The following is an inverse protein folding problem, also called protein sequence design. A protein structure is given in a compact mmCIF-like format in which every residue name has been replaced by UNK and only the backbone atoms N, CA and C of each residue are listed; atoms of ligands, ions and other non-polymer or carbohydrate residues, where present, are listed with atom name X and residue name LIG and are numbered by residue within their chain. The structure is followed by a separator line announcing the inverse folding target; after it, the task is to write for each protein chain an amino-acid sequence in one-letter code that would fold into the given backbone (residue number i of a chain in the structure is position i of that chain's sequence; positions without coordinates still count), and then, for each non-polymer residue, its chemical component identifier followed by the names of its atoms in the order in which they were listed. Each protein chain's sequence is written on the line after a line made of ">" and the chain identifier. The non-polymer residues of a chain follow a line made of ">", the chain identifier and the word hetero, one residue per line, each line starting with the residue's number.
data_IF_420195374267
#
_entry.id   IF_420195374267
#
_cell.length_a   1.000
_cell.length_b   1.000
_cell.length_c   1.000
_cell.angle_alpha   90.00
_cell.angle_beta   90.00
_cell.angle_gamma   90.00
#
_symmetry.space_group_name_H-M   'P 1'
#
loop_
_entity.id
_entity.type
_entity.pdbx_description
1 polymer ?
#
# COMPACT_ATOMS: atom_id res chain seq x y z
N UNK A 1 -6.38 37.69 -5.14
CA UNK A 1 -6.11 37.29 -6.95
C UNK A 1 -6.31 36.35 -6.93
N UNK A 2 -6.21 35.46 -8.25
CA UNK A 2 -7.29 34.09 -8.77
C UNK A 2 -5.65 33.70 -9.52
N UNK A 3 -5.57 32.30 -9.26
CA UNK A 3 -4.60 30.95 -9.35
C UNK A 3 -5.54 30.53 -10.34
N UNK A 4 -6.02 30.84 -11.18
CA UNK A 4 -6.99 29.77 -12.16
C UNK A 4 -6.62 28.17 -12.77
N UNK A 5 -7.30 27.11 -12.48
CA UNK A 5 -7.05 26.21 -13.19
C UNK A 5 -7.17 26.18 -14.89
N UNK A 6 -6.29 26.48 -15.62
CA UNK A 6 -6.20 26.51 -16.90
C UNK A 6 -6.95 24.82 -17.25
N UNK A 7 -8.02 25.48 -17.71
CA UNK A 7 -9.34 24.10 -17.99
C UNK A 7 -8.63 22.93 -18.60
N UNK A 8 -8.89 22.33 -17.64
CA UNK A 8 -8.32 21.02 -18.05
C UNK A 8 -9.59 20.16 -19.02
N UNK A 9 -9.72 20.27 -20.25
CA UNK A 9 -10.46 19.53 -21.07
C UNK A 9 -11.19 18.48 -20.67
N UNK A 10 -11.25 18.15 -18.96
CA UNK A 10 -11.76 16.62 -19.27
C UNK A 10 -13.38 17.67 -18.32
N UNK A 11 -14.41 17.44 -19.29
CA UNK A 11 -15.58 17.81 -19.41
C UNK A 11 -15.86 16.81 -17.89
N UNK A 12 -16.90 17.24 -17.30
CA UNK A 12 -17.80 17.17 -15.92
C UNK A 12 -17.25 17.43 -14.42
N UNK A 13 -18.70 18.16 -14.18
CA UNK A 13 -18.43 18.53 -12.82
C UNK A 13 -17.34 17.76 -11.44
N UNK A 14 -16.40 18.66 -11.08
CA UNK A 14 -15.70 18.44 -10.43
C UNK A 14 -15.14 17.70 -8.88
N UNK A 15 -15.75 15.88 -8.90
CA UNK A 15 -15.21 15.11 -8.48
C UNK A 15 -14.08 15.06 -8.56
N UNK A 16 -12.85 15.45 -8.02
CA UNK A 16 -11.70 14.71 -7.46
C UNK A 16 -10.79 14.19 -6.81
N UNK A 17 -12.06 13.61 -6.05
CA UNK A 17 -12.00 12.46 -5.47
C UNK A 17 -13.29 11.27 -5.61
N UNK A 18 -12.79 9.72 -6.11
CA UNK A 18 -13.78 9.27 -6.50
C UNK A 18 -13.62 8.18 -5.47
N UNK A 19 -14.94 7.27 -5.29
CA UNK A 19 -14.70 5.38 -4.62
C UNK A 19 -13.91 4.99 -5.57
N UNK A 20 -14.08 5.30 -6.99
CA UNK A 20 -13.45 4.52 -7.91
C UNK A 20 -12.01 4.97 -7.78
N UNK A 21 -11.31 3.53 -7.96
CA UNK A 21 -9.77 3.60 -8.14
C UNK A 21 -8.91 4.00 -8.92
N UNK A 22 -9.70 4.16 -10.20
CA UNK A 22 -8.87 4.94 -11.06
C UNK A 22 -9.78 5.92 -11.42
N UNK A 23 -9.15 7.39 -11.86
CA UNK A 23 -9.11 8.50 -12.62
C UNK A 23 -9.58 8.70 -13.64
N UNK A 24 -10.80 7.62 -14.48
CA UNK A 24 -11.18 8.05 -15.64
C UNK A 24 -12.01 9.09 -16.14
N UNK A 25 -11.40 10.13 -15.39
CA UNK A 25 -12.21 11.56 -15.68
C UNK A 25 -11.40 12.55 -16.88
N UNK A 26 -10.44 11.78 -17.92
CA UNK A 26 -10.26 12.85 -18.63
C UNK A 26 -9.72 11.68 -19.71
N UNK A 27 -10.56 11.83 -20.39
CA UNK A 27 -10.60 9.98 -21.77
C UNK A 27 -9.14 9.82 -22.31
N UNK A 28 -8.61 8.93 -21.95
CA UNK A 28 -7.31 8.25 -22.29
C UNK A 28 -6.24 8.45 -21.26
N UNK A 29 -6.49 9.12 -20.18
CA UNK A 29 -5.65 9.16 -19.10
C UNK A 29 -6.08 9.11 -17.95
N UNK A 30 -6.33 7.51 -17.85
CA UNK A 30 -6.10 6.61 -16.72
C UNK A 30 -4.86 6.53 -15.57
N UNK A 31 -5.71 7.29 -14.35
CA UNK A 31 -4.12 7.24 -13.53
C UNK A 31 -4.87 6.15 -12.84
N UNK A 32 -3.87 5.21 -12.21
CA UNK A 32 -3.90 4.29 -11.06
C UNK A 32 -2.58 4.14 -9.31
N UNK A 33 -3.17 3.73 -8.79
CA UNK A 33 -2.45 4.00 -8.06
C UNK A 33 -1.39 2.10 -8.17
N UNK A 34 -0.21 2.44 -8.21
CA UNK A 34 1.01 1.73 -8.62
C UNK A 34 0.71 0.16 -7.85
N UNK A 35 0.89 -0.96 -7.95
CA UNK A 35 0.70 -2.24 -7.51
C UNK A 35 2.05 -2.82 -7.88
N UNK A 36 2.62 -3.90 -6.93
CA UNK A 36 4.09 -4.40 -7.00
C UNK A 36 3.40 -6.21 -7.56
N UNK A 37 3.95 -6.24 -8.31
CA UNK A 37 3.47 -8.03 -9.18
C UNK A 37 3.79 -8.57 -7.51
N UNK A 38 3.18 -9.18 -7.44
CA UNK A 38 3.30 -10.49 -6.89
C UNK A 38 5.22 -11.21 -6.77
N UNK A 39 5.58 -11.77 -5.93
CA UNK A 39 6.44 -12.60 -6.10
C UNK A 39 5.94 -13.26 -4.86
N UNK A 40 6.22 -15.06 -4.80
CA UNK A 40 5.98 -15.56 -3.81
C UNK A 40 7.28 -16.91 -4.08
N UNK A 41 7.79 -17.39 -3.05
CA UNK A 41 9.26 -17.86 -3.24
C UNK A 41 8.75 -19.17 -1.65
N UNK A 42 9.24 -20.55 -2.18
CA UNK A 42 8.95 -21.75 -1.36
C UNK A 42 10.24 -21.93 -0.33
N UNK A 43 10.01 -22.23 0.86
CA UNK A 43 11.40 -22.40 1.39
C UNK A 43 11.20 -24.27 1.68
N UNK A 44 12.73 -24.43 2.20
CA UNK A 44 12.58 -25.99 3.04
C UNK A 44 11.70 -26.15 3.48
N UNK A 45 11.10 -25.99 4.10
CA UNK A 45 10.28 -26.32 5.77
C UNK A 45 9.01 -24.97 5.65
N UNK A 46 8.95 -24.14 5.80
CA UNK A 46 8.35 -23.02 5.89
C UNK A 46 7.86 -22.68 3.74
N UNK A 47 6.50 -22.63 3.80
CA UNK A 47 5.86 -22.58 2.43
C UNK A 47 4.87 -21.42 2.82
N UNK A 48 4.91 -20.14 2.46
CA UNK A 48 6.06 -19.67 1.64
C UNK A 48 6.89 -19.30 2.53
N UNK A 49 8.09 -18.90 1.94
CA UNK A 49 9.48 -18.41 2.72
C UNK A 49 8.91 -16.90 2.36
N UNK A 50 8.97 -16.19 1.58
CA UNK A 50 9.13 -14.96 0.89
C UNK A 50 7.79 -14.86 0.03
N UNK A 51 6.88 -13.39 0.61
CA UNK A 51 5.73 -13.03 -0.34
C UNK A 51 6.38 -10.99 -0.41
N UNK A 52 6.00 -11.00 -1.66
CA UNK A 52 5.92 -9.82 -1.71
C UNK A 52 4.34 -9.23 -2.40
N UNK A 53 3.71 -8.50 -1.72
CA UNK A 53 2.00 -8.80 -2.10
C UNK A 53 1.96 -6.81 -2.12
N UNK A 54 0.43 -6.12 -2.73
CA UNK A 54 0.04 -5.18 -2.84
C UNK A 54 -0.72 -5.44 -1.77
N UNK A 55 -0.83 -4.44 -0.48
CA UNK A 55 -2.46 -4.33 -0.04
C UNK A 55 -2.28 -2.70 0.33
N UNK A 56 -4.23 -2.38 -0.19
CA UNK A 56 -4.39 -1.42 0.25
C UNK A 56 -4.87 -0.85 1.59
N UNK A 57 -4.98 0.78 1.79
CA UNK A 57 -5.06 1.05 2.96
C UNK A 57 -7.02 0.71 3.52
N UNK A 58 -7.44 0.20 4.72
CA UNK A 58 -8.59 0.26 5.00
C UNK A 58 -9.10 -1.30 4.45
N UNK A 59 -8.05 -2.33 3.74
CA UNK A 59 -8.12 -3.52 3.21
C UNK A 59 -7.97 -4.49 3.93
N UNK A 60 -7.89 -5.88 4.18
CA UNK A 60 -7.51 -6.67 4.97
C UNK A 60 -7.11 -8.20 3.77
N UNK A 61 -6.23 -8.53 3.99
CA UNK A 61 -5.68 -9.52 3.56
C UNK A 61 -5.63 -10.54 4.10
N UNK A 62 -5.25 -11.93 4.07
CA UNK A 62 -5.39 -13.28 4.90
C UNK A 62 -4.31 -14.39 3.86
N UNK A 63 -3.18 -14.83 4.79
CA UNK A 63 -1.96 -15.32 4.05
C UNK A 63 -1.73 -16.65 4.81
N UNK A 64 -1.96 -17.73 4.32
CA UNK A 64 -1.51 -18.83 4.50
C UNK A 64 0.16 -19.38 4.52
N UNK A 65 0.83 -19.92 4.99
CA UNK A 65 1.88 -20.30 5.63
C UNK A 65 1.80 -21.66 5.67
N UNK A 66 2.36 -22.90 5.73
CA UNK A 66 2.33 -24.43 5.58
C UNK A 66 3.85 -24.47 6.33
N UNK A 67 3.57 -25.96 7.38
CA UNK A 67 5.67 -26.63 7.92
C UNK A 67 4.68 -27.26 8.67
N UNK A 68 5.85 -28.33 8.33
CA UNK A 68 5.65 -29.83 9.05
C UNK A 68 6.05 -29.61 10.81
N UNK A 69 4.79 -30.11 11.36
CA UNK A 69 5.24 -30.06 12.52
C UNK A 69 4.63 -31.73 13.36
N UNK A 70 4.80 -32.55 14.49
CA UNK A 70 5.16 -33.57 15.44
C UNK A 70 3.76 -33.06 16.25
N UNK A 71 3.55 -31.85 16.56
CA UNK A 71 3.09 -31.38 17.88
C UNK A 71 1.64 -30.58 17.20
N UNK A 72 0.66 -30.32 17.59
CA UNK A 72 -0.50 -29.40 17.71
C UNK A 72 -0.22 -28.48 17.93
N UNK A 73 0.33 -28.37 19.46
CA UNK A 73 0.68 -26.56 19.71
C UNK A 73 2.23 -26.18 19.37
N UNK A 74 2.05 -25.38 18.28
CA UNK A 74 3.49 -24.59 17.73
C UNK A 74 3.58 -23.07 18.24
N UNK A 75 5.09 -22.75 18.85
CA UNK A 75 4.84 -21.44 19.31
C UNK A 75 5.44 -20.66 17.44
N UNK A 76 4.41 -20.14 17.03
CA UNK A 76 4.50 -19.43 16.05
C UNK A 76 4.32 -17.99 16.49
N UNK A 77 5.16 -16.95 15.75
CA UNK A 77 5.69 -15.27 16.44
C UNK A 77 6.07 -14.91 15.40
N UNK A 78 5.14 -13.61 15.36
CA UNK A 78 5.81 -12.84 14.28
C UNK A 78 6.23 -11.20 15.19
N UNK A 79 6.89 -10.81 14.03
CA UNK A 79 7.21 -9.15 14.12
C UNK A 79 7.06 -8.63 12.98
N UNK A 80 6.78 -7.53 13.15
CA UNK A 80 6.28 -6.47 12.69
C UNK A 80 6.99 -5.10 12.56
N UNK A 81 7.35 -4.64 10.98
CA UNK A 81 8.47 -3.53 10.53
C UNK A 81 7.71 -2.66 9.52
N UNK A 82 7.40 -1.16 9.93
CA UNK A 82 7.37 -0.37 9.15
C UNK A 82 8.32 0.59 8.35
N UNK A 83 7.83 1.32 7.02
CA UNK A 83 8.88 2.18 6.71
C UNK A 83 8.36 3.56 6.92
N UNK A 84 6.91 4.07 7.78
CA UNK A 84 6.15 5.02 8.14
C UNK A 84 5.70 4.47 9.06
N UNK A 85 4.74 4.79 9.92
CA UNK A 85 3.14 4.86 10.49
C UNK A 85 3.03 3.15 10.93
N UNK A 86 2.99 3.02 12.32
CA UNK A 86 2.83 1.83 13.30
C UNK A 86 1.00 1.77 12.66
N UNK A 87 0.65 2.62 11.62
CA UNK A 87 -1.02 2.25 11.76
C UNK A 87 -1.84 0.84 10.58
N UNK A 88 -1.17 -0.01 11.66
CA UNK A 88 -1.89 -1.14 10.94
C UNK A 88 -2.25 -2.42 11.96
N UNK A 89 -3.05 -3.49 11.90
CA UNK A 89 -3.52 -4.83 12.49
C UNK A 89 -2.85 -5.76 11.90
N UNK A 90 -2.03 -6.45 12.21
CA UNK A 90 -1.71 -8.03 12.30
C UNK A 90 -2.21 -8.97 13.32
N UNK A 91 -2.93 -10.03 13.01
CA UNK A 91 -3.27 -11.45 13.71
C UNK A 91 -2.60 -12.15 13.31
N UNK A 92 -2.84 -13.32 14.34
CA UNK A 92 -2.35 -15.03 13.61
C UNK A 92 -3.32 -16.13 14.33
N UNK A 93 -3.67 -16.74 13.25
CA UNK A 93 -3.96 -17.71 14.04
C UNK A 93 -3.52 -19.09 13.25
N UNK A 94 -2.98 -20.51 14.25
CA UNK A 94 -2.53 -21.66 13.31
C UNK A 94 -3.44 -22.90 14.03
N UNK A 95 -3.29 -23.31 13.11
CA UNK A 95 -4.11 -24.94 12.61
C UNK A 95 -3.03 -25.99 12.55
N UNK A 96 -3.11 -26.79 13.05
CA UNK A 96 -2.48 -28.00 13.06
C UNK A 96 -3.41 -29.20 12.23
N UNK A 97 -3.15 -30.08 11.55
CA UNK A 97 -3.66 -31.69 10.78
C UNK A 97 -2.35 -32.81 10.66
N UNK A 98 -3.06 -33.48 11.32
CA UNK A 98 -1.50 -34.54 11.55
C UNK A 98 -0.07 -34.33 11.60
N UNK A 99 0.86 -33.94 10.89
CA UNK A 99 2.02 -33.82 10.71
C UNK A 99 2.52 -32.46 10.21
N UNK A 100 1.26 -31.63 9.62
CA UNK A 100 1.42 -30.50 8.98
C UNK A 100 0.49 -29.63 9.40
N UNK A 101 1.39 -28.20 10.21
CA UNK A 101 0.23 -27.34 10.35
C UNK A 101 0.32 -26.00 9.14
N UNK A 102 -0.83 -25.02 9.26
CA UNK A 102 -1.34 -23.97 8.83
C UNK A 102 -0.94 -23.00 9.47
N UNK A 103 -0.50 -21.74 9.41
CA UNK A 103 -0.33 -20.27 9.75
C UNK A 103 -1.09 -19.44 8.87
N UNK A 104 -2.06 -19.06 9.56
CA UNK A 104 -2.73 -17.87 8.84
C UNK A 104 -2.37 -16.33 9.49
N UNK A 105 -1.14 -15.76 8.31
CA UNK A 105 -1.60 -14.45 9.20
C UNK A 105 -2.34 -13.48 8.34
N UNK A 106 -3.45 -12.83 9.13
CA UNK A 106 -4.20 -11.69 8.53
C UNK A 106 -3.42 -9.76 8.42
N UNK A 107 -3.46 -9.25 7.90
CA UNK A 107 -2.97 -7.76 8.12
C UNK A 107 -3.79 -6.76 6.99
N UNK A 108 -3.84 -6.00 8.00
CA UNK A 108 -4.79 -4.59 7.01
C UNK A 108 -3.82 -3.16 7.85
N UNK A 109 -3.59 -2.54 6.34
CA UNK A 109 -2.91 -1.01 6.90
C UNK A 109 -4.25 -0.59 7.34
N UNK A 110 -4.64 0.31 8.18
CA UNK A 110 -5.13 1.22 8.82
C UNK A 110 -5.31 2.65 7.66
N UNK A 111 -6.86 3.32 7.57
CA UNK A 111 -6.42 4.24 6.50
C UNK A 111 -6.08 5.44 6.97
N UNK A 112 -5.19 5.34 8.26
CA UNK A 112 -4.01 6.56 8.63
C UNK A 112 -2.70 6.00 8.14
N UNK A 113 -2.90 4.87 7.44
CA UNK A 113 -1.28 4.35 7.44
C UNK A 113 0.04 5.39 6.43
N UNK A 114 -0.75 5.69 5.24
CA UNK A 114 -0.28 6.73 4.83
C UNK A 114 -0.14 8.16 5.57
N UNK A 115 0.98 8.75 5.57
CA UNK A 115 0.96 9.77 5.85
C UNK A 115 0.86 10.76 4.72
N UNK A 116 0.54 12.29 5.01
CA UNK A 116 0.27 13.22 3.94
C UNK A 116 1.73 13.68 2.99
N UNK A 117 2.14 13.46 4.00
CA UNK A 117 3.80 13.76 3.27
C UNK A 117 5.14 12.67 3.14
N UNK A 118 3.98 11.42 2.95
CA UNK A 118 4.86 10.32 2.67
C UNK A 118 5.17 9.87 1.15
N UNK A 119 5.88 8.88 1.11
CA UNK A 119 6.04 8.52 -0.60
C UNK A 119 4.07 8.01 -1.23
N UNK A 120 4.31 7.77 -2.30
CA UNK A 120 3.45 7.29 -3.30
C UNK A 120 3.33 5.38 -2.94
N UNK A 121 4.03 5.26 -2.13
CA UNK A 121 3.97 3.88 -1.70
C UNK A 121 4.74 3.81 -0.45
N UNK A 122 4.65 2.56 0.73
CA UNK A 122 5.04 2.83 1.62
C UNK A 122 5.40 1.04 2.01
N UNK A 123 5.61 0.26 2.61
CA UNK A 123 6.11 -0.98 2.99
C UNK A 123 6.28 -1.24 5.08
N UNK A 124 5.52 -2.15 4.54
CA UNK A 124 5.40 -2.97 6.26
C UNK A 124 5.57 -4.55 5.69
N UNK A 125 6.80 -4.68 7.39
CA UNK A 125 7.02 -6.28 6.74
C UNK A 125 6.74 -7.21 7.89
N UNK A 126 6.26 -8.48 7.90
CA UNK A 126 6.05 -9.25 8.52
C UNK A 126 7.11 -10.62 8.71
N UNK A 127 7.56 -10.73 9.56
CA UNK A 127 8.37 -11.95 9.96
C UNK A 127 7.80 -13.02 10.57
N UNK A 128 7.94 -13.83 10.08
CA UNK A 128 6.79 -14.97 11.04
C UNK A 128 8.18 -16.21 10.95
N UNK A 129 7.80 -16.42 12.27
CA UNK A 129 8.82 -17.61 12.93
C UNK A 129 8.20 -18.61 13.97
N UNK A 130 8.68 -19.90 13.65
CA UNK A 130 8.49 -21.23 14.24
C UNK A 130 9.09 -21.50 15.05
N UNK A 131 8.39 -22.05 16.53
CA UNK A 131 9.61 -22.56 17.27
C UNK A 131 10.34 -23.99 17.17
N UNK A 132 11.74 -24.11 16.85
CA UNK A 132 12.57 -25.65 16.16
C UNK A 132 12.25 -25.50 14.64
N UNK A 133 12.27 -24.38 14.17
CA UNK A 133 12.28 -24.02 12.60
C UNK A 133 13.26 -22.81 12.53
N UNK A 134 14.42 -23.24 11.74
CA UNK A 134 15.34 -22.03 11.87
C UNK A 134 14.94 -20.93 10.50
N UNK A 135 14.19 -21.82 9.23
CA UNK A 135 13.64 -20.85 8.39
C UNK A 135 12.09 -19.73 9.36
N UNK A 136 12.46 -18.77 8.34
CA UNK A 136 11.39 -17.82 8.82
C UNK A 136 10.46 -17.17 7.31
N UNK A 137 9.15 -17.00 7.61
CA UNK A 137 8.45 -16.52 6.43
C UNK A 137 8.96 -14.55 6.47
N UNK A 138 8.55 -14.45 5.63
CA UNK A 138 8.92 -13.08 5.25
C UNK A 138 8.08 -12.35 4.13
N UNK A 139 7.09 -11.32 4.75
CA UNK A 139 5.80 -10.73 3.54
C UNK A 139 6.17 -9.63 3.99
N UNK A 140 6.30 -9.25 3.15
CA UNK A 140 6.53 -7.54 2.27
C UNK A 140 5.19 -6.90 1.50
N UNK A 141 4.53 -6.37 2.75
CA UNK A 141 3.09 -5.38 2.45
C UNK A 141 3.67 -3.96 1.36
N UNK A 142 3.69 -4.28 -0.01
CA UNK A 142 3.20 -2.84 -0.44
C UNK A 142 2.06 -2.02 -0.28
N UNK A 143 2.17 -0.96 -0.12
CA UNK A 143 0.56 -0.30 0.36
C UNK A 143 0.68 1.15 -0.85
N UNK A 144 0.42 1.62 -1.65
CA UNK A 144 0.21 2.61 -2.26
C UNK A 144 -0.99 3.39 -1.18
N UNK A 145 -0.08 4.71 -1.84
CA UNK A 145 -0.04 5.78 -0.76
C UNK A 145 -0.41 6.94 -1.60
N UNK A 146 0.06 7.41 -2.76
CA UNK A 146 -0.47 7.92 -3.44
C UNK A 146 -0.49 7.62 -5.07
N UNK A 147 -1.28 8.44 -6.30
CA UNK A 147 -0.40 8.37 -7.94
C UNK A 147 0.32 9.20 -8.20
N UNK A 148 1.13 8.18 -9.15
CA UNK A 148 2.62 8.56 -9.66
C UNK A 148 2.72 10.10 -9.78
N UNK A 149 1.47 10.38 -10.47
CA UNK A 149 1.97 11.96 -10.53
C UNK A 149 1.97 12.56 -9.89
N UNK A 150 1.62 12.55 -8.26
CA UNK A 150 2.12 13.53 -7.63
C UNK A 150 3.68 13.74 -6.79
N UNK A 151 4.70 12.95 -8.05
CA UNK A 151 5.98 12.99 -8.00
C UNK A 151 6.11 14.26 -9.18
N UNK A 152 5.62 14.21 -9.89
CA UNK A 152 6.00 15.36 -10.68
C UNK A 152 5.42 16.57 -10.24
N UNK A 153 5.76 17.42 -9.58
CA UNK A 153 5.44 18.49 -9.37
C UNK A 153 6.04 19.88 -10.10
N UNK A 154 5.31 20.51 -10.97
CA UNK A 154 5.67 21.86 -11.53
C UNK A 154 5.59 23.00 -10.64
N UNK A 155 6.79 23.39 -9.91
CA UNK A 155 6.63 24.68 -9.32
C UNK A 155 6.57 25.72 -10.21
N UNK A 156 5.76 27.45 -9.60
CA UNK A 156 5.73 28.08 -10.41
C UNK A 156 5.16 27.61 -11.91
N UNK A 157 3.87 26.88 -11.98
CA UNK A 157 3.49 26.37 -13.27
C UNK A 157 3.14 26.94 -14.13
N UNK A 158 3.36 27.31 -15.15
CA UNK A 158 2.54 28.20 -16.35
C UNK A 158 1.09 27.52 -16.20
N UNK A 159 0.64 26.33 -16.18
CA UNK A 159 -0.64 26.17 -16.30
C UNK A 159 -1.61 26.94 -14.94
N UNK A 160 -0.65 27.08 -13.83
CA UNK A 160 -0.85 28.08 -12.57
C UNK A 160 -1.06 29.50 -12.48
N UNK A 161 -0.61 29.83 -13.58
CA UNK A 161 -0.40 31.49 -13.72
C UNK A 161 0.68 31.78 -13.56
N UNK A 162 1.78 30.92 -13.16
CA UNK A 162 3.07 30.48 -12.28
C UNK A 162 2.97 31.33 -10.87
N UNK A 163 1.92 31.08 -10.29
CA UNK A 163 1.66 31.14 -8.99
C UNK A 163 0.97 30.39 -8.03
N UNK A 164 1.98 29.28 -8.52
CA UNK A 164 1.24 27.97 -7.41
C UNK A 164 1.88 26.86 -8.56
N UNK A 165 1.85 25.68 -7.93
CA UNK A 165 2.08 24.29 -8.48
C UNK A 165 1.13 23.58 -8.93
N UNK A 166 1.95 22.81 -10.12
CA UNK A 166 0.63 21.73 -10.80
C UNK A 166 1.30 20.71 -10.55
N UNK A 167 -0.03 19.99 -9.76
CA UNK A 167 0.13 18.35 -9.71
C UNK A 167 -0.92 17.52 -10.15
N UNK A 168 -1.12 16.45 -10.24
CA UNK A 168 -2.20 15.72 -10.38
C UNK A 168 -3.36 16.23 -11.11
N UNK A 169 -3.52 17.23 -11.59
CA UNK A 169 -4.18 18.31 -12.46
C UNK A 169 -4.91 19.36 -11.90
N UNK A 170 -4.06 19.73 -10.41
CA UNK A 170 -4.45 20.48 -10.05
C UNK A 170 -3.55 21.39 -9.66
N UNK A 171 -3.90 22.84 -8.86
CA UNK A 171 -2.91 24.04 -8.98
C UNK A 171 -3.30 24.00 -7.24
N UNK A 172 -2.11 23.83 -6.71
CA UNK A 172 -1.43 24.54 -5.25
C UNK A 172 -1.03 25.80 -5.34
N UNK A 173 -1.94 26.95 -4.87
CA UNK A 173 -1.70 28.18 -4.92
C UNK A 173 -0.77 29.05 -3.69
N UNK A 174 -0.12 29.89 -4.47
CA UNK A 174 1.04 30.28 -2.84
C UNK A 174 -0.06 31.27 -1.83
N UNK A 175 0.77 32.09 -1.17
CA UNK A 175 0.13 32.24 -0.04
C UNK A 175 -0.47 33.72 -0.84
N UNK A 176 -1.99 33.99 -0.61
CA UNK A 176 -2.26 35.40 -0.92
C UNK A 176 -3.33 34.90 -2.25
N UNK A 177 -3.04 33.72 -3.08
CA UNK A 177 -3.59 33.55 -4.31
C UNK A 177 -4.67 32.05 -3.96
N UNK A 178 -5.71 32.62 -4.55
CA UNK A 178 -6.73 31.32 -4.36
C UNK A 178 -6.95 31.06 -6.04
N UNK A 179 -7.92 29.95 -5.95
CA UNK A 179 -8.55 29.18 -7.28
C UNK A 179 -9.54 30.39 -7.88
#
# INVERSE_FOLDING_TARGET
>A
MACKDAASNCLVEVKRCSRDRSDSWCKGKTETLFTATRVEEKGTLLSPKYILQTLEVGSRTSLNFTFPSKTSEQKVTYIVNSTQNSDFQVTKQTYCNGETCTTTIEAAPETTFCAADGKTYEYFNVKVSVGGIEESSEIKFHVPCACGCSEAVEAMSRTCNRRGSYSCGVCTCEEGWKE
#
